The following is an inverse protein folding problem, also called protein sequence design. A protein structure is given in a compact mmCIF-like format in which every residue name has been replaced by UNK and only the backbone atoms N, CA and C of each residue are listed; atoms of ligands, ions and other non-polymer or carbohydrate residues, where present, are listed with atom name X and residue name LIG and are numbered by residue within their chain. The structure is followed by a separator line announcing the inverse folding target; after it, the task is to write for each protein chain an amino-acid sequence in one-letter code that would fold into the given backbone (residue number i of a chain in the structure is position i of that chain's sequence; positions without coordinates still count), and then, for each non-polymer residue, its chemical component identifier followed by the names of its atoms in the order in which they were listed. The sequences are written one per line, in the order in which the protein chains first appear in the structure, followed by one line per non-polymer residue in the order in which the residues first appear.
data_IF_441421645092
#
_entry.id   IF_441421645092
#
_cell.length_a   1.000
_cell.length_b   1.000
_cell.length_c   1.000
_cell.angle_alpha   90.00
_cell.angle_beta   90.00
_cell.angle_gamma   90.00
#
_symmetry.space_group_name_H-M   'P 1'
#
loop_
_entity.id
_entity.type
_entity.pdbx_description
1 polymer ?
#
# COMPACT_ATOMS: atom_id res chain seq x y z
N UNK A 1 -12.09 3.70 -9.83
CA UNK A 1 -12.52 3.68 -9.05
C UNK A 1 -11.58 4.60 -8.28
N UNK A 2 -10.18 5.42 -9.12
CA UNK A 2 -9.37 6.10 -8.53
C UNK A 2 -9.87 7.58 -9.22
N UNK A 3 -9.42 8.92 -8.34
CA UNK A 3 -9.61 10.55 -9.43
C UNK A 3 -8.74 10.07 -9.99
N UNK A 4 -9.02 10.72 -10.92
CA UNK A 4 -8.72 11.63 -12.40
C UNK A 4 -7.11 11.79 -12.03
N UNK A 5 -6.83 13.06 -11.63
CA UNK A 5 -5.40 13.52 -10.85
C UNK A 5 -4.21 12.60 -10.52
N UNK A 6 -5.08 11.57 -9.61
CA UNK A 6 -4.06 10.60 -8.83
C UNK A 6 -4.10 9.09 -9.99
N UNK A 7 -4.51 8.98 -10.97
CA UNK A 7 -4.30 7.51 -12.08
C UNK A 7 -2.61 7.39 -12.63
N UNK A 8 -2.16 8.78 -12.69
CA UNK A 8 -0.84 8.68 -13.63
C UNK A 8 0.49 8.25 -12.56
N UNK A 9 -0.01 8.92 -11.35
CA UNK A 9 1.18 9.11 -10.40
C UNK A 9 0.84 7.61 -9.86
N UNK A 10 -0.09 6.66 -9.61
CA UNK A 10 -0.43 5.20 -9.27
C UNK A 10 0.39 4.25 -10.39
N UNK A 11 0.14 5.05 -11.39
CA UNK A 11 0.85 4.17 -13.11
C UNK A 11 2.13 4.09 -12.52
N UNK A 12 2.20 4.98 -12.17
CA UNK A 12 3.93 4.84 -12.34
C UNK A 12 4.59 4.38 -11.19
N UNK A 13 3.97 4.49 -9.97
CA UNK A 13 4.41 3.60 -9.06
C UNK A 13 4.12 2.04 -8.67
N UNK A 14 3.13 2.08 -9.72
CA UNK A 14 3.33 0.32 -10.19
C UNK A 14 4.22 -0.12 -11.14
N UNK A 15 5.30 0.75 -11.61
CA UNK A 15 6.30 0.42 -12.60
C UNK A 15 7.23 -0.21 -11.63
N UNK A 16 8.34 -1.45 -11.98
CA UNK A 16 8.99 -1.77 -11.41
C UNK A 16 10.39 -1.32 -11.16
N UNK A 17 10.69 -0.07 -12.13
CA UNK A 17 11.94 0.90 -12.12
C UNK A 17 11.29 1.93 -11.77
N UNK A 18 10.29 1.85 -11.00
CA UNK A 18 10.20 3.47 -10.53
C UNK A 18 10.92 4.07 -9.43
N UNK A 19 11.80 4.63 -9.12
CA UNK A 19 12.80 5.08 -8.08
C UNK A 19 14.22 3.95 -8.08
N UNK A 20 14.40 3.07 -9.12
CA UNK A 20 15.02 2.16 -8.60
C UNK A 20 16.42 2.63 -9.08
N UNK A 21 17.41 2.77 -8.89
CA UNK A 21 19.01 2.84 -9.19
C UNK A 21 19.65 2.66 -10.58
N UNK A 22 20.05 3.19 -11.18
CA UNK A 22 20.70 2.79 -12.27
C UNK A 22 21.77 1.77 -12.77
N UNK A 23 22.16 1.38 -11.33
CA UNK A 23 22.37 0.20 -11.45
C UNK A 23 22.05 -1.07 -11.49
N UNK A 24 20.42 -1.12 -11.64
CA UNK A 24 19.56 -1.83 -11.19
C UNK A 24 19.03 -1.90 -12.73
N UNK A 25 19.89 -2.75 -13.43
CA UNK A 25 19.15 -2.93 -15.14
C UNK A 25 18.29 -3.23 -15.35
N UNK A 26 17.59 -4.96 -15.16
CA UNK A 26 16.57 -5.68 -15.20
C UNK A 26 15.55 -6.00 -13.67
N UNK A 27 14.58 -6.76 -13.95
CA UNK A 27 13.58 -7.11 -13.31
C UNK A 27 14.28 -8.32 -12.31
N UNK A 28 15.47 -8.84 -12.82
CA UNK A 28 16.23 -10.26 -12.09
C UNK A 28 16.82 -9.60 -10.77
N UNK A 29 17.53 -8.48 -11.13
CA UNK A 29 18.98 -8.31 -10.50
C UNK A 29 17.92 -7.21 -9.17
N UNK A 30 16.78 -6.75 -9.05
CA UNK A 30 15.91 -5.82 -8.22
C UNK A 30 15.28 -7.35 -7.29
N UNK A 31 14.66 -8.19 -8.19
CA UNK A 31 14.37 -9.74 -7.03
C UNK A 31 15.25 -10.27 -6.21
N UNK A 32 16.66 -10.08 -6.26
CA UNK A 32 17.56 -10.13 -5.44
C UNK A 32 17.42 -9.57 -3.74
N UNK A 33 17.68 -9.75 -2.65
CA UNK A 33 17.48 -9.74 -1.58
C UNK A 33 17.69 -8.19 -1.56
N UNK A 34 18.70 -7.87 -1.74
CA UNK A 34 19.22 -6.66 -1.63
C UNK A 34 18.16 -4.92 -3.19
N UNK A 35 17.83 -6.01 -3.91
CA UNK A 35 17.19 -5.35 -4.67
C UNK A 35 15.29 -5.12 -4.04
N UNK A 36 14.90 -5.76 -3.48
CA UNK A 36 13.79 -6.06 -2.95
C UNK A 36 13.02 -5.27 -2.15
N UNK A 37 14.04 -4.37 -1.23
CA UNK A 37 13.57 -2.65 -1.29
C UNK A 37 13.37 -1.63 -1.70
N UNK A 38 13.64 -2.01 -2.97
CA UNK A 38 13.47 -0.81 -3.94
C UNK A 38 12.08 -1.36 -4.50
N UNK A 39 11.38 -1.98 -4.33
CA UNK A 39 9.63 -2.53 -4.71
C UNK A 39 8.57 -2.22 -3.60
N UNK A 40 8.82 -1.47 -2.62
CA UNK A 40 8.47 -0.95 -1.55
C UNK A 40 7.79 0.38 -2.39
N UNK A 41 6.67 0.51 -1.48
CA UNK A 41 5.59 1.90 -2.53
C UNK A 41 5.04 2.70 -1.30
N UNK A 42 5.40 3.44 -1.17
CA UNK A 42 4.11 4.43 -0.22
C UNK A 42 3.71 5.58 -0.80
N UNK A 43 2.45 5.54 -1.23
CA UNK A 43 1.95 7.04 -1.86
C UNK A 43 0.48 7.59 -1.20
N UNK A 44 -0.34 8.58 -1.75
CA UNK A 44 -1.51 8.68 -1.26
C UNK A 44 -1.93 9.07 -2.22
N UNK A 45 -2.97 8.12 -2.21
CA UNK A 45 -4.64 8.31 -3.29
C UNK A 45 -5.83 8.55 -3.10
N UNK A 46 -6.44 9.35 -3.84
CA UNK A 46 -8.21 9.48 -3.30
C UNK A 46 -8.87 8.00 -4.26
N UNK A 47 -9.56 7.57 -3.60
CA UNK A 47 -10.77 6.13 -4.13
C UNK A 47 -11.69 6.94 -4.29
N UNK A 48 -12.74 6.50 -4.83
CA UNK A 48 -14.51 6.80 -5.11
C UNK A 48 -14.59 6.11 -3.75
N UNK A 49 -15.40 6.55 -2.48
CA UNK A 49 -15.89 6.49 -1.46
C UNK A 49 -17.19 6.68 -1.83
N UNK A 50 -18.00 5.49 -1.53
CA UNK A 50 -19.81 5.34 -2.26
C UNK A 50 -20.40 6.11 -0.90
N UNK A 51 -19.96 5.92 0.33
CA UNK A 51 -20.36 6.20 1.89
C UNK A 51 -20.08 7.93 2.26
N UNK A 52 -19.02 8.48 1.15
CA UNK A 52 -18.70 9.54 1.18
C UNK A 52 -19.85 10.65 1.45
N UNK A 53 -20.36 11.50 1.78
CA UNK A 53 -21.43 12.88 1.39
C UNK A 53 -20.87 13.96 1.07
N UNK A 54 -19.26 13.92 1.32
CA UNK A 54 -18.88 15.24 0.38
C UNK A 54 -18.56 15.21 -0.59
N UNK A 55 -17.58 14.88 -1.11
CA UNK A 55 -17.01 15.16 -3.04
C UNK A 55 -17.06 13.42 -3.36
N UNK A 56 -17.30 12.83 -2.62
CA UNK A 56 -17.58 11.32 -3.39
C UNK A 56 -16.02 10.27 -3.39
N UNK A 57 -15.38 11.54 -2.06
CA UNK A 57 -13.64 10.52 -2.76
C UNK A 57 -13.00 10.61 -1.31
N UNK A 58 -12.51 9.24 -0.82
CA UNK A 58 -11.67 9.17 0.82
C UNK A 58 -10.42 9.17 0.11
N UNK A 59 -9.29 9.97 0.97
CA UNK A 59 -7.77 9.64 0.67
C UNK A 59 -7.58 8.45 1.40
N UNK A 60 -6.56 8.07 0.63
CA UNK A 60 -5.89 6.77 1.44
C UNK A 60 -4.43 6.66 1.25
N UNK A 61 -3.73 6.85 2.34
CA UNK A 61 -2.28 5.91 2.35
C UNK A 61 -2.17 4.71 2.25
N UNK A 62 -1.88 4.09 0.94
CA UNK A 62 -1.34 3.01 0.63
C UNK A 62 -0.01 2.91 1.07
N UNK A 63 0.23 1.86 1.65
CA UNK A 63 1.74 1.52 1.91
C UNK A 63 1.94 -0.47 1.67
N UNK A 64 2.83 -0.85 0.88
CA UNK A 64 3.14 -1.99 0.55
C UNK A 64 4.15 -2.30 -0.83
N UNK A 65 4.10 -3.24 -1.12
CA UNK A 65 5.73 -3.59 -2.35
C UNK A 65 4.92 -4.47 -3.63
N UNK A 66 5.63 -4.26 -4.55
CA UNK A 66 5.11 -4.61 -5.41
C UNK A 66 6.04 -6.28 -5.26
N UNK A 67 5.00 -7.32 -5.86
CA UNK A 67 5.42 -8.89 -5.57
C UNK A 67 4.98 -9.78 -6.51
N UNK A 68 5.72 -10.69 -6.96
CA UNK A 68 5.60 -11.71 -8.34
C UNK A 68 4.11 -12.27 -8.19
N UNK A 69 3.06 -12.18 -9.02
CA UNK A 69 2.09 -12.97 -9.07
C UNK A 69 2.16 -14.01 -9.82
N UNK A 70 1.65 -15.01 -9.05
CA UNK A 70 1.99 -16.67 -9.62
C UNK A 70 -0.12 -17.30 -10.26
N UNK A 71 0.20 -18.21 -10.96
CA UNK A 71 -1.07 -18.77 -11.02
C UNK A 71 -2.23 -17.23 -11.94
N UNK A 72 -1.43 -16.54 -12.83
CA UNK A 72 -2.70 -15.58 -13.47
C UNK A 72 -3.24 -16.51 -14.98
N UNK A 73 -4.56 -16.67 -15.24
CA UNK A 73 -4.68 -17.07 -16.50
C UNK A 73 -4.01 -16.25 -17.81
N UNK A 74 -3.22 -17.04 -18.78
CA UNK A 74 -2.84 -16.64 -20.13
C UNK A 74 -3.60 -15.92 -20.34
N UNK A 75 -4.48 -15.63 -20.49
CA UNK A 75 -5.15 -14.25 -21.21
C UNK A 75 -4.66 -12.92 -20.52
N UNK A 76 -4.76 -12.87 -19.04
CA UNK A 76 -3.75 -11.76 -18.26
C UNK A 76 -2.33 -11.26 -18.96
N UNK A 77 -1.78 -12.79 -19.13
CA UNK A 77 -0.09 -12.32 -20.20
C UNK A 77 0.11 -12.19 -21.44
N UNK A 78 -1.05 -12.67 -22.24
CA UNK A 78 -0.83 -12.42 -24.15
C UNK A 78 -0.66 -11.26 -24.23
N UNK A 79 -1.10 -10.23 -23.87
CA UNK A 79 -1.36 -8.73 -24.54
C UNK A 79 -0.09 -8.01 -23.38
N UNK A 80 0.95 -9.08 -22.91
CA UNK A 80 2.12 -8.24 -22.48
C UNK A 80 3.23 -8.94 -23.31
N UNK A 81 3.31 -10.45 -23.96
CA UNK A 81 3.98 -10.75 -24.87
C UNK A 81 5.03 -9.96 -26.01
N UNK A 82 4.50 -8.89 -26.55
CA UNK A 82 4.73 -8.08 -27.62
C UNK A 82 5.78 -7.15 -27.09
N UNK A 83 6.23 -6.58 -25.72
CA UNK A 83 7.16 -5.73 -25.10
C UNK A 83 8.43 -6.98 -24.34
N UNK A 84 9.16 -7.23 -25.35
CA UNK A 84 10.52 -8.01 -24.70
C UNK A 84 11.42 -7.92 -23.49
N UNK A 85 10.48 -7.30 -22.31
CA UNK A 85 10.90 -7.16 -21.07
C UNK A 85 10.63 -8.70 -19.98
N UNK A 86 12.00 -9.46 -19.92
CA UNK A 86 11.94 -10.63 -18.72
C UNK A 86 10.92 -11.21 -18.76
N UNK A 87 10.50 -12.06 -19.46
CA UNK A 87 9.94 -13.38 -19.33
C UNK A 87 8.31 -13.44 -18.36
N UNK A 88 7.17 -13.67 -18.96
CA UNK A 88 6.13 -13.81 -17.95
C UNK A 88 5.53 -13.55 -16.84
N UNK A 89 6.67 -12.61 -15.77
CA UNK A 89 6.38 -12.14 -14.27
C UNK A 89 5.59 -11.29 -14.05
N UNK A 90 4.48 -11.50 -13.56
CA UNK A 90 3.70 -10.13 -13.59
C UNK A 90 3.64 -9.60 -12.23
N UNK A 91 4.29 -8.47 -11.97
CA UNK A 91 4.09 -7.86 -10.70
C UNK A 91 2.62 -7.14 -10.18
N UNK A 92 2.38 -6.96 -8.82
CA UNK A 92 1.03 -6.67 -8.59
C UNK A 92 1.92 -6.27 -7.06
N UNK A 93 0.91 -4.89 -6.76
CA UNK A 93 1.31 -4.08 -5.35
C UNK A 93 0.16 -5.14 -4.50
N UNK A 94 0.81 -5.58 -3.36
CA UNK A 94 0.29 -5.74 -1.89
C UNK A 94 0.54 -5.15 -0.98
N UNK A 95 -0.39 -4.25 -0.48
CA UNK A 95 -0.82 -3.28 -0.12
C UNK A 95 -1.83 -3.36 1.61
N UNK A 96 -1.52 -2.48 2.46
CA UNK A 96 -2.23 -1.68 3.07
C UNK A 96 -2.78 -0.42 2.81
N UNK A 97 -4.34 -0.20 3.01
CA UNK A 97 -4.87 0.69 2.62
C UNK A 97 -5.50 1.83 3.96
N UNK A 98 -4.52 2.53 4.74
CA UNK A 98 -4.93 3.37 5.69
C UNK A 98 -6.08 4.54 5.17
N UNK A 99 -7.34 4.42 5.42
CA UNK A 99 -7.98 5.77 4.86
C UNK A 99 -7.36 7.14 6.05
N UNK A 100 -7.33 8.49 5.52
CA UNK A 100 -7.26 9.37 6.03
C UNK A 100 -8.54 10.07 6.75
N UNK A 101 -8.99 8.79 7.22
CA UNK A 101 -10.38 9.89 8.83
C UNK A 101 -9.82 10.38 9.65
N UNK A 102 -9.53 11.16 9.91
CA UNK A 102 -9.82 12.20 11.52
C UNK A 102 -10.26 11.58 12.61
N UNK A 103 -9.92 11.22 13.70
CA UNK A 103 -10.49 10.14 14.78
C UNK A 103 -11.94 10.81 14.68
N UNK A 104 -13.19 10.66 14.88
CA UNK A 104 -14.10 11.32 14.97
C UNK A 104 -14.11 11.70 16.92
N UNK A 105 -14.71 12.85 16.80
CA UNK A 105 -14.68 13.79 18.00
C UNK A 105 -15.55 12.80 18.99
N UNK A 106 -16.75 11.95 18.53
CA UNK A 106 -17.89 11.30 19.20
C UNK A 106 -17.36 9.87 19.33
N UNK A 107 -15.96 8.97 19.17
CA UNK A 107 -16.16 7.94 18.97
C UNK A 107 -14.82 7.84 20.11
N UNK A 108 -14.09 9.41 20.58
CA UNK A 108 -13.48 9.69 21.56
C UNK A 108 -14.09 9.79 22.70
N UNK A 109 -15.46 10.00 22.77
CA UNK A 109 -15.99 10.57 23.88
C UNK A 109 -16.75 9.27 24.64
N UNK A 110 -16.84 8.34 23.61
CA UNK A 110 -16.87 6.99 23.85
C UNK A 110 -16.06 5.89 24.69
N UNK A 111 -15.03 6.26 24.45
CA UNK A 111 -13.47 5.64 25.36
C UNK A 111 -13.65 6.46 26.81
N UNK A 112 -14.07 7.92 26.55
CA UNK A 112 -14.14 8.50 28.45
C UNK A 112 -15.08 7.54 29.10
N UNK A 113 -15.78 6.95 28.11
CA UNK A 113 -16.70 5.92 29.10
C UNK A 113 -15.98 4.85 29.93
N UNK A 114 -15.39 4.61 31.27
CA UNK A 114 -14.56 3.93 31.70
C UNK A 114 -15.09 2.10 31.87
N UNK A 115 -15.87 1.67 30.61
CA UNK A 115 -16.61 0.42 31.45
C UNK A 115 -15.50 -0.67 31.54
N UNK A 116 -14.31 -0.25 31.52
CA UNK A 116 -13.27 -1.43 31.98
C UNK A 116 -12.48 -0.67 33.45
N UNK A 117 -14.11 -0.55 34.36
CA UNK A 117 -13.45 -0.80 35.67
C UNK A 117 -13.23 -2.35 36.04
N UNK A 118 -11.63 -2.19 35.84
CA UNK A 118 -11.18 -3.60 36.66
C UNK A 118 -10.26 -3.03 37.38
N UNK A 119 -10.60 -3.97 38.69
CA UNK A 119 -10.09 -3.74 40.41
C UNK A 119 -8.48 -3.52 40.53
N UNK A 120 -7.67 -3.73 39.41
CA UNK A 120 -6.49 -3.75 39.38
C UNK A 120 -6.22 -2.93 38.21
N UNK A 121 -5.15 -1.27 38.21
CA UNK A 121 -4.49 -0.38 37.77
C UNK A 121 -4.31 -1.58 35.96
N UNK A 122 -4.76 -0.81 35.34
CA UNK A 122 -4.12 -1.25 33.88
C UNK A 122 -3.24 -0.23 33.33
N UNK A 123 -2.00 -0.46 33.86
CA UNK A 123 -0.96 0.49 32.57
C UNK A 123 -0.90 0.47 31.58
N UNK A 124 -1.59 1.72 30.83
CA UNK A 124 -1.90 1.59 29.34
C UNK A 124 -0.13 1.71 29.06
N UNK A 125 0.81 2.17 29.48
CA UNK A 125 2.41 2.62 28.86
C UNK A 125 2.11 1.93 27.44
N UNK A 126 2.09 2.68 26.65
CA UNK A 126 2.46 2.09 25.01
C UNK A 126 4.01 1.52 25.09
N UNK A 127 3.70 0.14 25.14
CA UNK A 127 5.45 -0.52 25.16
C UNK A 127 5.23 -0.60 23.76
N UNK A 128 6.23 0.94 22.92
CA UNK A 128 6.83 0.47 21.74
C UNK A 128 7.67 -0.57 21.56
N UNK A 129 7.88 -1.62 20.96
CA UNK A 129 8.67 -2.33 20.57
C UNK A 129 9.84 -1.74 20.01
N UNK A 130 11.33 -1.83 21.13
CA UNK A 130 12.51 -1.46 20.44
C UNK A 130 12.65 -1.68 18.64
N UNK A 131 12.76 -0.70 18.35
CA UNK A 131 13.91 -1.09 16.44
C UNK A 131 15.08 -1.53 16.97
N UNK A 132 15.12 -2.87 16.97
CA UNK A 132 16.34 -3.79 17.07
C UNK A 132 16.22 -3.96 15.31
N UNK A 133 17.27 -3.69 14.54
CA UNK A 133 18.79 -3.50 14.35
C UNK A 133 18.12 -4.71 12.68
#
# INVERSE_FOLDING_TARGET
MIHSEDREDIRLQLAWNYNVPLHMTCLQDILTPNGMPYLERNFNARFRCLLDNTCGFLRIDVRGKLMSLHGLPNSYVLNRIENHSSGNMVLGLVAVCSPFVPPNVADQQQLDDPILKTKHSLDFTLVSTDNQM
#
